data_IF_127790984593
#
_entry.id   IF_127790984593
#
_cell.length_a   1.000
_cell.length_b   1.000
_cell.length_c   1.000
_cell.angle_alpha   90.00
_cell.angle_beta   90.00
_cell.angle_gamma   90.00
#
_symmetry.space_group_name_H-M   'P 1'
#
loop_
_entity.id
_entity.type
_entity.pdbx_description
1 polymer ?
#
# COMPACT_ATOMS: atom_id res chain seq x y z
N UNK A 1 -10.60 24.77 1.91
CA UNK A 1 -10.27 24.42 2.86
C UNK A 1 -8.77 22.72 2.55
N UNK A 2 -8.03 23.14 3.27
CA UNK A 2 -6.75 22.79 2.90
C UNK A 2 -6.42 20.85 2.24
N UNK A 3 -6.25 21.23 1.51
CA UNK A 3 -5.63 19.93 0.77
C UNK A 3 -3.99 19.97 0.47
N UNK A 4 -2.87 20.92 0.99
CA UNK A 4 -1.86 20.61 1.42
C UNK A 4 -1.50 19.53 1.36
N UNK A 5 -0.96 18.49 0.42
CA UNK A 5 -0.48 16.88 0.77
C UNK A 5 0.70 17.35 0.26
N UNK A 6 1.24 18.22 1.60
CA UNK A 6 2.80 18.72 1.96
C UNK A 6 3.41 17.19 1.89
N UNK A 7 3.71 16.38 1.48
CA UNK A 7 5.00 15.43 1.09
C UNK A 7 4.98 15.15 -0.27
N UNK A 8 5.92 16.11 -1.34
CA UNK A 8 6.75 15.66 -2.17
C UNK A 8 7.53 16.93 -2.61
N UNK A 9 7.73 18.38 -1.74
CA UNK A 9 8.32 19.50 -2.33
C UNK A 9 9.36 19.64 -0.93
N UNK A 10 10.55 19.06 -1.34
CA UNK A 10 11.43 19.60 -0.40
C UNK A 10 12.89 20.33 -1.16
N UNK A 11 13.02 19.22 -2.92
CA UNK A 11 13.58 19.62 -4.12
C UNK A 11 12.84 20.21 -5.02
N UNK A 12 13.50 21.18 -6.11
CA UNK A 12 13.16 22.03 -7.15
C UNK A 12 12.18 20.88 -8.22
N UNK A 13 11.56 21.01 -9.25
CA UNK A 13 10.81 20.07 -9.91
C UNK A 13 12.12 19.37 -11.33
N UNK A 14 13.15 21.12 -11.80
CA UNK A 14 14.34 20.49 -12.30
C UNK A 14 15.17 19.60 -11.59
N UNK A 15 15.03 19.92 -10.27
CA UNK A 15 16.56 18.83 -9.72
C UNK A 15 15.84 17.54 -9.41
N UNK A 16 14.77 17.76 -9.04
CA UNK A 16 13.76 15.95 -8.97
C UNK A 16 14.56 15.10 -10.88
N UNK A 17 13.56 15.80 -11.68
CA UNK A 17 13.79 15.33 -13.02
C UNK A 17 15.47 15.16 -13.48
N UNK A 18 16.51 15.57 -12.76
CA UNK A 18 17.83 15.34 -13.12
C UNK A 18 17.94 13.92 -12.28
N UNK A 19 18.19 14.19 -10.92
CA UNK A 19 17.89 12.87 -10.21
C UNK A 19 17.25 11.88 -10.70
N UNK A 20 15.77 11.88 -10.86
CA UNK A 20 15.37 10.69 -11.75
C UNK A 20 15.99 10.15 -13.01
N UNK A 21 16.57 10.86 -13.63
CA UNK A 21 17.45 10.37 -14.44
C UNK A 21 18.90 10.23 -14.66
N UNK A 22 19.23 10.20 -13.22
CA UNK A 22 20.73 9.69 -12.73
C UNK A 22 21.64 10.49 -12.79
N UNK A 23 21.32 11.94 -13.54
CA UNK A 23 22.36 12.94 -13.58
C UNK A 23 22.48 13.55 -12.19
N UNK A 24 23.02 13.28 -11.19
CA UNK A 24 23.84 13.47 -9.65
C UNK A 24 24.21 15.05 -9.89
N UNK A 25 25.09 15.17 -10.90
CA UNK A 25 26.04 16.15 -10.96
C UNK A 25 25.31 17.60 -11.54
N UNK A 26 24.52 17.69 -12.50
CA UNK A 26 23.26 18.52 -12.92
C UNK A 26 22.85 18.85 -11.72
N UNK A 27 22.47 17.56 -10.81
CA UNK A 27 21.25 18.23 -9.84
C UNK A 27 22.12 19.06 -8.56
N UNK A 28 23.38 19.04 -8.52
CA UNK A 28 24.11 19.31 -7.64
C UNK A 28 24.14 21.11 -8.19
N UNK A 29 24.64 20.73 -9.40
CA UNK A 29 25.05 21.69 -10.26
C UNK A 29 23.86 23.22 -10.27
N UNK A 30 22.54 22.75 -10.29
CA UNK A 30 21.37 23.36 -10.03
C UNK A 30 20.60 24.19 -8.88
N UNK A 31 21.12 23.08 -8.00
CA UNK A 31 20.93 23.72 -6.40
C UNK A 31 22.21 24.25 -6.09
N UNK A 32 23.43 24.47 -6.28
CA UNK A 32 24.31 25.55 -5.82
C UNK A 32 24.21 26.48 -7.37
N UNK A 33 23.80 26.47 -8.27
CA UNK A 33 23.96 27.91 -9.08
C UNK A 33 22.96 28.44 -9.08
N UNK A 34 21.50 27.77 -9.51
CA UNK A 34 20.26 28.54 -9.48
C UNK A 34 19.39 28.44 -8.01
N UNK A 35 19.75 27.89 -7.25
CA UNK A 35 19.20 28.22 -6.13
C UNK A 35 19.87 28.20 -4.43
N UNK A 36 21.63 29.09 -5.01
CA UNK A 36 22.26 29.70 -3.94
C UNK A 36 22.92 28.51 -2.87
N UNK A 37 22.33 27.38 -3.01
CA UNK A 37 22.98 26.19 -1.94
C UNK A 37 24.47 26.00 -1.76
N UNK A 38 24.73 25.80 -0.92
CA UNK A 38 26.70 25.49 -0.56
C UNK A 38 26.50 23.98 -1.33
N UNK A 39 27.37 23.42 -1.81
CA UNK A 39 27.93 21.96 -2.47
C UNK A 39 27.19 21.24 -1.25
N UNK A 40 27.91 21.67 -0.08
CA UNK A 40 27.93 20.70 0.83
C UNK A 40 25.80 20.41 1.22
N UNK A 41 25.46 21.78 1.63
CA UNK A 41 24.08 21.95 1.59
C UNK A 41 23.17 21.17 0.78
N UNK A 42 23.35 21.21 -0.60
CA UNK A 42 23.17 20.41 -2.05
C UNK A 42 22.97 18.56 -2.10
N UNK A 43 24.36 18.74 -1.96
CA UNK A 43 24.48 17.20 -1.33
C UNK A 43 23.59 16.44 0.45
N UNK A 44 23.54 17.11 1.35
CA UNK A 44 22.77 16.94 2.18
C UNK A 44 21.19 16.84 1.87
N UNK A 45 20.37 18.05 0.94
CA UNK A 45 19.32 17.68 0.36
C UNK A 45 18.91 16.58 -0.25
N UNK A 46 19.70 16.27 -1.84
CA UNK A 46 19.46 15.43 -2.23
C UNK A 46 19.70 13.91 -1.46
N UNK A 47 20.75 13.78 -0.53
CA UNK A 47 21.21 12.62 0.38
C UNK A 47 19.04 12.39 0.71
N UNK A 48 18.82 13.58 1.78
CA UNK A 48 17.71 13.41 2.30
C UNK A 48 16.55 13.21 1.44
N UNK A 49 16.44 13.00 0.35
CA UNK A 49 15.39 13.49 -0.70
C UNK A 49 15.15 11.69 -1.08
N UNK A 50 16.72 11.47 -1.34
CA UNK A 50 16.57 9.89 -1.15
C UNK A 50 16.37 8.99 -0.55
N UNK A 51 16.86 9.01 0.33
CA UNK A 51 16.19 8.38 1.83
C UNK A 51 14.37 8.85 2.05
N UNK A 52 14.31 9.77 2.37
CA UNK A 52 12.54 9.87 2.21
C UNK A 52 11.68 8.89 0.91
N UNK A 53 12.26 9.32 -0.36
CA UNK A 53 11.91 8.10 -1.47
C UNK A 53 12.03 6.17 -0.73
N UNK A 54 12.90 6.43 -0.25
CA UNK A 54 13.21 5.03 -0.10
C UNK A 54 12.06 4.60 1.42
N UNK A 55 12.09 5.20 2.11
CA UNK A 55 11.05 5.27 3.28
C UNK A 55 9.45 5.22 2.59
N UNK A 56 9.47 6.51 1.69
CA UNK A 56 7.59 6.04 1.21
C UNK A 56 7.36 5.03 0.37
N UNK A 57 8.68 4.40 -0.44
CA UNK A 57 8.49 3.14 -1.29
C UNK A 57 7.82 1.76 -0.51
N UNK A 58 8.66 1.61 0.73
CA UNK A 58 8.62 0.75 1.49
C UNK A 58 7.17 1.15 2.52
N UNK A 59 6.68 1.62 3.07
CA UNK A 59 5.43 2.37 3.44
C UNK A 59 4.27 1.90 2.08
N UNK A 60 4.77 2.12 0.84
CA UNK A 60 3.39 2.08 -0.01
C UNK A 60 3.25 0.31 -0.70
N UNK A 61 4.70 -0.18 -0.59
CA UNK A 61 4.78 -1.95 -0.35
C UNK A 61 4.21 -1.63 0.79
N UNK A 62 4.36 -2.10 1.68
CA UNK A 62 3.72 -2.68 3.28
C UNK A 62 2.43 -2.45 2.92
N UNK A 63 1.51 -1.10 2.39
CA UNK A 63 -0.08 -0.01 2.13
C UNK A 63 -0.48 -1.29 1.11
N UNK A 64 -0.20 -1.71 0.22
CA UNK A 64 -0.40 -2.77 -0.94
C UNK A 64 -0.21 -3.95 -0.33
N UNK A 65 0.70 -4.01 0.30
CA UNK A 65 0.88 -5.84 1.04
C UNK A 65 -0.68 -6.04 1.91
N UNK A 66 -1.08 -5.24 2.48
CA UNK A 66 -1.87 -4.76 3.27
C UNK A 66 -3.55 -5.07 3.19
N UNK A 67 -3.86 -4.20 1.71
CA UNK A 67 -4.92 -3.89 0.91
C UNK A 67 -4.86 -5.30 0.09
N UNK A 68 -4.00 -5.74 -0.25
CA UNK A 68 -3.70 -7.35 -0.68
C UNK A 68 -4.24 -8.34 -0.03
N UNK A 69 -3.59 -8.37 1.45
CA UNK A 69 -4.75 -9.44 2.32
C UNK A 69 -5.75 -9.29 2.99
N UNK A 70 -6.17 -7.89 3.16
CA UNK A 70 -7.74 -7.56 3.46
C UNK A 70 -8.60 -8.40 2.54
N UNK A 71 -8.53 -7.91 0.65
CA UNK A 71 -8.79 -8.52 -0.25
C UNK A 71 -8.86 -10.23 -0.17
N UNK A 72 -7.81 -10.92 0.30
CA UNK A 72 -7.66 -12.18 0.51
C UNK A 72 -8.63 -12.38 1.67
N UNK A 73 -8.13 -12.00 2.82
CA UNK A 73 -8.98 -12.45 3.87
C UNK A 73 -10.74 -12.10 4.13
N UNK A 74 -11.17 -11.38 2.74
CA UNK A 74 -12.40 -10.79 2.84
C UNK A 74 -12.97 -11.91 2.02
N UNK A 75 -12.28 -12.38 0.68
CA UNK A 75 -12.78 -13.49 0.23
C UNK A 75 -12.87 -14.91 0.95
N UNK A 76 -11.89 -15.15 1.61
CA UNK A 76 -11.97 -16.31 2.51
C UNK A 76 -13.15 -16.44 3.55
N UNK A 77 -13.32 -15.00 3.76
CA UNK A 77 -14.55 -14.87 5.19
C UNK A 77 -15.95 -15.30 4.27
N UNK A 78 -15.98 -15.30 2.88
CA UNK A 78 -17.46 -15.17 2.28
C UNK A 78 -16.90 -16.07 1.66
N UNK A 79 -16.34 -17.23 1.72
CA UNK A 79 -16.07 -18.83 1.27
C UNK A 79 -16.59 -19.31 2.78
N UNK A 80 -15.81 -19.21 3.75
CA UNK A 80 -16.05 -19.89 4.98
C UNK A 80 -17.78 -20.09 5.27
N UNK A 81 -18.30 -18.31 5.17
CA UNK A 81 -19.64 -18.44 5.50
C UNK A 81 -20.40 -19.36 4.30
N UNK A 82 -20.07 -19.21 3.18
CA UNK A 82 -20.95 -19.82 2.06
C UNK A 82 -21.01 -21.53 2.79
N UNK A 83 -19.36 -21.73 2.82
CA UNK A 83 -20.18 -23.45 3.11
C UNK A 83 -20.73 -24.08 4.70
N UNK A 84 -19.98 -22.83 5.28
CA UNK A 84 -20.89 -22.83 6.97
C UNK A 84 -22.36 -23.39 6.57
N UNK A 85 -23.02 -22.19 6.04
CA UNK A 85 -24.62 -22.45 5.76
C UNK A 85 -24.78 -23.69 4.75
N UNK A 86 -24.17 -23.98 3.97
CA UNK A 86 -24.25 -25.17 2.96
C UNK A 86 -24.52 -26.47 4.19
N UNK A 87 -23.56 -26.33 4.92
CA UNK A 87 -23.24 -27.85 5.91
C UNK A 87 -24.33 -27.60 6.88
N UNK A 88 -24.90 -26.25 7.46
CA UNK A 88 -26.14 -26.38 8.12
C UNK A 88 -27.27 -27.10 7.68
N UNK A 89 -27.38 -26.15 6.75
CA UNK A 89 -28.80 -26.81 5.64
C UNK A 89 -28.70 -28.74 5.42
N UNK A 90 -27.43 -29.07 5.18
CA UNK A 90 -27.45 -30.45 4.96
C UNK A 90 -27.66 -31.07 6.41
N UNK A 91 -27.39 -30.63 7.23
CA UNK A 91 -27.44 -30.74 8.92
C UNK A 91 -28.81 -31.00 9.02
N UNK A 92 -29.97 -29.73 8.94
CA UNK A 92 -31.42 -29.84 9.34
C UNK A 92 -31.61 -30.49 8.15
N UNK A 93 -31.35 -30.76 6.72
CA UNK A 93 -32.18 -32.29 6.03
C UNK A 93 -32.14 -33.53 6.42
N UNK A 94 -31.16 -33.75 7.23
CA UNK A 94 -30.68 -35.35 7.81
C UNK A 94 -31.46 -34.98 9.40
N UNK A 95 -31.41 -34.17 9.89
CA UNK A 95 -32.34 -34.13 11.12
C UNK A 95 -34.22 -34.52 11.16
N UNK A 96 -34.41 -33.53 9.62
CA UNK A 96 -35.73 -33.83 9.07
C UNK A 96 -35.98 -34.87 9.21
N UNK A 97 -35.34 -35.61 8.11
CA UNK A 97 -35.24 -36.79 7.40
C UNK A 97 -35.27 -38.00 8.66
N UNK A 98 -34.60 -37.79 9.55
CA UNK A 98 -34.22 -38.62 10.93
C UNK A 98 -35.57 -38.66 11.80
N UNK A 99 -36.19 -37.45 11.76
CA UNK A 99 -37.52 -36.87 12.47
C UNK A 99 -38.88 -38.10 11.71
N UNK A 100 -38.62 -37.68 10.10
CA UNK A 100 -39.83 -38.62 9.90
C UNK A 100 -39.84 -39.86 9.39
N UNK A 101 -38.88 -40.55 9.26
CA UNK A 101 -38.28 -42.18 9.33
C UNK A 101 -38.71 -42.76 10.82
N UNK A 102 -38.50 -41.83 11.74
CA UNK A 102 -38.53 -42.09 13.27
C UNK A 102 -39.91 -42.01 13.68
N UNK A 103 -40.95 -41.08 13.23
CA UNK A 103 -42.34 -41.20 13.14
C UNK A 103 -43.09 -41.82 12.44
N UNK A 104 -42.90 -43.03 11.32
CA UNK A 104 -43.53 -43.75 10.79
C UNK A 104 -43.20 -45.15 11.20
N UNK A 105 -42.35 -45.50 12.06
CA UNK A 105 -41.92 -46.74 12.62
C UNK A 105 -42.14 -47.14 14.14
#
# INVERSE_FOLDING_TARGET
>A
MNHLQVTADKLPLPVREHLMRGQHDAAVSLLVNEYQQTEESAKQLIEEYRQNLRERKVALEIQVINEQQAKEAHDMHQLWWVWGVRIALVIASLALLYLMLRSLN
#
